data_IF_195579801082
#
_entry.id   IF_195579801082
#
_cell.length_a   1.000
_cell.length_b   1.000
_cell.length_c   1.000
_cell.angle_alpha   90.00
_cell.angle_beta   90.00
_cell.angle_gamma   90.00
#
_symmetry.space_group_name_H-M   'P 1'
#
loop_
_entity.id
_entity.type
_entity.pdbx_description
1 polymer ?
#
# COMPACT_ATOMS: atom_id res chain seq x y z
N UNK A 1 -13.11 -13.99 7.91
CA UNK A 1 -12.96 -12.93 7.83
C UNK A 1 -12.65 -11.96 6.64
N UNK A 2 -13.48 -10.92 6.47
CA UNK A 2 -13.04 -10.06 5.40
C UNK A 2 -12.03 -9.12 6.03
N UNK A 3 -11.10 -8.49 5.25
CA UNK A 3 -9.79 -7.31 5.37
C UNK A 3 -10.42 -6.25 4.63
N UNK A 4 -10.55 -6.32 3.85
CA UNK A 4 -10.85 -5.23 3.07
C UNK A 4 -12.47 -5.19 2.90
N UNK A 5 -13.06 -3.95 3.63
CA UNK A 5 -14.61 -3.25 3.05
C UNK A 5 -15.29 -3.04 1.88
N UNK A 6 -13.88 -2.70 0.83
CA UNK A 6 -14.35 -1.91 -0.61
C UNK A 6 -13.76 -3.45 -1.18
N UNK A 7 -13.01 -4.64 -1.01
CA UNK A 7 -13.15 -5.37 -2.22
C UNK A 7 -13.24 -7.01 -1.69
N UNK A 8 -14.13 -7.73 -1.72
CA UNK A 8 -13.82 -9.14 -0.53
C UNK A 8 -13.28 -10.36 -1.30
N UNK A 9 -12.54 -9.60 -2.90
CA UNK A 9 -11.66 -10.45 -3.06
C UNK A 9 -10.22 -10.88 -2.56
N UNK A 10 -9.66 -9.13 -1.54
CA UNK A 10 -8.56 -9.26 -1.00
C UNK A 10 -8.54 -9.73 0.18
N UNK A 11 -8.20 -10.88 0.20
CA UNK A 11 -7.87 -12.02 1.42
C UNK A 11 -6.74 -11.83 2.15
N UNK A 12 -6.23 -12.50 3.25
CA UNK A 12 -5.10 -12.83 3.71
C UNK A 12 -3.70 -13.48 2.82
N UNK A 13 -4.88 -14.68 2.30
CA UNK A 13 -3.97 -15.57 1.61
C UNK A 13 -3.18 -14.92 0.74
N UNK A 14 -4.40 -13.89 -0.33
CA UNK A 14 -3.81 -13.36 -1.55
C UNK A 14 -2.97 -12.22 -1.05
N UNK A 15 -2.69 -11.98 0.24
CA UNK A 15 -1.98 -10.60 0.50
C UNK A 15 -0.71 -10.94 0.50
N UNK A 16 -0.46 -12.40 1.03
CA UNK A 16 0.38 -12.90 1.29
C UNK A 16 1.17 -14.17 0.23
N UNK A 17 0.63 -14.69 -0.29
CA UNK A 17 0.79 -15.46 -1.06
C UNK A 17 0.71 -15.57 -2.62
N UNK A 18 0.12 -14.20 -2.79
CA UNK A 18 0.42 -13.99 -4.21
C UNK A 18 1.45 -13.07 -5.08
N UNK A 19 1.80 -13.58 -5.99
CA UNK A 19 3.18 -12.70 -7.07
C UNK A 19 3.09 -11.08 -6.77
N UNK A 20 3.74 -10.63 -6.29
CA UNK A 20 3.95 -9.10 -6.97
C UNK A 20 3.82 -8.93 -8.38
N UNK A 21 2.94 -8.09 -8.74
CA UNK A 21 2.64 -7.87 -10.38
C UNK A 21 2.80 -6.21 -10.61
N UNK A 22 2.07 -5.98 -12.25
CA UNK A 22 2.04 -4.27 -12.37
C UNK A 22 1.01 -4.09 -11.82
N UNK A 23 0.44 -4.47 -10.86
CA UNK A 23 -1.58 -3.78 -10.27
C UNK A 23 -1.29 -4.44 -8.72
N UNK A 24 -0.11 -4.89 -8.50
CA UNK A 24 0.14 -5.51 -7.06
C UNK A 24 1.60 -5.32 -6.37
N UNK A 25 1.74 -4.57 -5.33
CA UNK A 25 3.24 -4.16 -5.05
C UNK A 25 3.16 -4.44 -3.17
N UNK A 26 4.06 -5.08 -2.64
CA UNK A 26 3.69 -5.14 -0.97
C UNK A 26 5.27 -4.13 -0.83
N UNK A 27 4.78 -3.79 0.24
CA UNK A 27 5.68 -2.67 0.92
C UNK A 27 5.98 -2.96 2.34
N UNK A 28 7.10 -2.89 3.38
CA UNK A 28 7.44 -3.20 4.29
C UNK A 28 6.51 -1.42 5.20
N UNK A 29 6.62 -1.90 6.15
CA UNK A 29 6.14 -0.99 7.27
C UNK A 29 6.72 0.23 7.06
N UNK A 30 8.42 -0.07 6.90
CA UNK A 30 9.42 0.71 7.05
C UNK A 30 9.35 1.63 5.96
N UNK A 31 8.89 1.50 4.84
CA UNK A 31 8.95 2.45 3.54
C UNK A 31 9.19 3.97 3.99
N UNK A 32 9.45 4.57 3.04
CA UNK A 32 9.71 5.79 3.12
C UNK A 32 8.69 6.82 2.13
N UNK A 33 8.11 7.42 2.96
CA UNK A 33 7.01 8.22 1.94
C UNK A 33 7.05 8.42 1.01
N UNK A 34 8.44 9.18 0.59
CA UNK A 34 8.29 9.66 -0.87
C UNK A 34 8.19 8.54 -1.61
N UNK A 35 8.99 7.33 -1.57
CA UNK A 35 8.54 5.89 -2.07
C UNK A 35 7.42 5.55 -2.30
N UNK A 36 6.72 5.74 -1.14
CA UNK A 36 5.03 4.95 -1.00
C UNK A 36 4.56 6.08 -2.25
N UNK A 37 4.27 7.40 -2.24
CA UNK A 37 4.19 7.99 -3.13
C UNK A 37 4.66 8.15 -4.43
N UNK A 38 5.92 7.89 -4.81
CA UNK A 38 6.30 7.83 -6.18
C UNK A 38 5.13 6.40 -6.75
N UNK A 39 5.35 4.94 -5.81
CA UNK A 39 4.22 4.12 -6.01
C UNK A 39 2.87 4.60 -6.27
N UNK A 40 2.49 5.48 -5.76
CA UNK A 40 1.14 5.36 -5.70
C UNK A 40 1.11 6.31 -7.22
N UNK A 41 1.72 7.15 -7.16
CA UNK A 41 1.68 7.93 -8.39
C UNK A 41 1.80 7.06 -9.73
N UNK A 42 3.07 5.62 -9.56
CA UNK A 42 3.26 4.85 -10.25
C UNK A 42 1.74 4.27 -11.21
N UNK A 43 1.38 3.97 -9.86
CA UNK A 43 0.04 3.38 -10.24
C UNK A 43 -0.95 4.11 -10.84
N UNK A 44 -1.39 5.26 -10.17
CA UNK A 44 -2.08 6.16 -10.40
C UNK A 44 -1.92 6.38 -11.86
N UNK A 45 -0.94 6.56 -12.92
CA UNK A 45 -0.54 6.65 -14.19
C UNK A 45 -0.91 5.41 -15.09
N UNK A 46 -0.67 4.51 -14.23
CA UNK A 46 -0.92 3.21 -15.56
C UNK A 46 -2.85 3.08 -15.44
N UNK A 47 -3.35 1.85 -14.66
CA UNK A 47 -4.21 1.76 -14.55
C UNK A 47 -5.40 1.40 -13.03
N UNK A 48 -4.09 1.80 -12.13
CA UNK A 48 -4.42 1.78 -11.08
C UNK A 48 -3.86 0.39 -10.53
N UNK A 49 -4.32 0.07 -9.25
CA UNK A 49 -3.90 -1.46 -8.29
C UNK A 49 -3.90 -1.25 -6.70
N UNK A 50 -3.56 -2.00 -6.41
CA UNK A 50 -3.16 -2.13 -5.06
C UNK A 50 -2.12 -2.45 -4.14
N UNK A 51 -1.43 -1.41 -3.57
CA UNK A 51 -0.38 -1.08 -3.03
C UNK A 51 -0.42 -1.38 -1.25
N UNK A 52 -0.02 -2.72 -0.86
CA UNK A 52 -0.56 -3.05 0.70
C UNK A 52 0.93 -2.91 1.37
N UNK A 53 0.88 -1.99 2.72
CA UNK A 53 2.21 -1.13 3.19
C UNK A 53 2.24 -2.60 4.77
N UNK A 54 3.06 -2.80 5.15
CA UNK A 54 3.13 -3.18 6.25
C UNK A 54 3.30 -5.16 5.91
N UNK A 55 3.75 -5.65 4.85
CA UNK A 55 3.55 -6.68 4.20
C UNK A 55 5.48 -6.81 3.21
N UNK A 56 6.01 -7.61 4.13
CA UNK A 56 7.45 -7.87 3.63
C UNK A 56 7.33 -9.55 3.92
N UNK A 57 7.99 -10.30 2.63
CA UNK A 57 8.48 -11.43 2.42
C UNK A 57 7.40 -12.61 3.27
N UNK A 58 5.79 -12.13 2.83
CA UNK A 58 4.74 -12.98 3.43
C UNK A 58 4.88 -12.76 4.90
N UNK A 59 4.99 -12.04 5.30
CA UNK A 59 5.25 -11.77 6.71
C UNK A 59 4.06 -10.43 6.62
N UNK A 60 3.06 -10.32 8.05
CA UNK A 60 2.25 -8.99 8.50
C UNK A 60 3.71 -8.38 9.31
N UNK A 61 3.73 -7.55 8.77
CA UNK A 61 5.18 -6.69 10.12
C UNK A 61 4.00 -5.84 10.61
N UNK A 62 3.09 -5.43 10.24
CA UNK A 62 1.87 -4.35 10.34
C UNK A 62 2.65 -2.64 10.38
N UNK A 63 1.45 -1.92 10.46
CA UNK A 63 1.98 -0.33 10.38
C UNK A 63 2.03 0.12 11.30
N UNK A 64 1.66 -0.13 12.34
CA UNK A 64 0.97 0.28 14.51
C UNK A 64 2.49 0.35 14.93
N UNK A 65 3.63 -0.91 14.18
CA UNK A 65 4.54 -0.56 14.87
C UNK A 65 5.75 0.66 14.21
N UNK A 66 5.43 1.61 13.69
CA UNK A 66 6.11 2.77 13.10
C UNK A 66 6.01 4.07 13.83
N UNK A 67 4.78 3.91 14.32
CA UNK A 67 4.91 5.20 15.35
C UNK A 67 3.48 5.96 14.59
N UNK A 68 2.55 7.20 15.33
CA UNK A 68 1.68 7.30 14.96
C UNK A 68 1.73 8.24 13.66
N UNK A 69 2.86 9.42 14.06
CA UNK A 69 3.26 10.09 12.66
C UNK A 69 3.69 9.52 11.61
N UNK A 70 4.20 8.13 11.05
CA UNK A 70 4.04 7.65 10.06
C UNK A 70 3.36 6.95 9.94
N UNK A 71 2.31 6.73 10.29
CA UNK A 71 0.90 5.86 10.04
C UNK A 71 -0.23 6.79 9.53
N UNK A 72 0.07 8.46 9.94
CA UNK A 72 -0.53 9.48 9.45
C UNK A 72 0.07 9.95 8.32
N UNK A 73 1.44 9.94 8.45
CA UNK A 73 1.66 10.38 6.79
C UNK A 73 1.41 9.15 5.78
N UNK A 74 1.49 8.17 6.03
CA UNK A 74 1.00 7.14 5.18
C UNK A 74 -0.31 7.77 4.30
N UNK A 75 -1.62 7.61 5.61
CA UNK A 75 -3.23 7.86 4.89
C UNK A 75 -2.81 9.39 4.21
N UNK A 76 -2.34 10.32 4.57
CA UNK A 76 -1.76 11.55 3.90
C UNK A 76 -1.51 11.32 2.30
N UNK A 77 -0.62 10.49 2.20
CA UNK A 77 0.24 10.30 1.58
C UNK A 77 -1.01 10.19 -0.14
N UNK A 78 -1.73 9.54 0.01
CA UNK A 78 -2.80 9.10 -1.04
C UNK A 78 -3.59 10.76 -1.27
N UNK A 79 -3.54 11.25 -0.43
CA UNK A 79 -4.44 12.68 -0.22
C UNK A 79 -3.70 13.82 -0.57
N UNK A 80 -2.76 14.13 -0.21
CA UNK A 80 -2.11 15.31 -0.21
C UNK A 80 -0.97 15.46 -1.65
N UNK A 81 -0.58 14.25 -2.43
CA UNK A 81 0.48 13.97 -3.31
C UNK A 81 -0.67 13.32 -4.82
N UNK A 82 -2.16 13.08 -4.73
CA UNK A 82 -2.64 13.05 -5.65
C UNK A 82 -2.85 14.46 -6.29
N UNK A 83 -2.05 15.24 -7.15
CA UNK A 83 -2.38 16.45 -7.64
C UNK A 83 -2.32 15.64 -9.47
N UNK A 84 -3.49 16.07 -9.83
CA UNK A 84 -3.92 15.31 -11.47
C UNK A 84 -2.81 16.51 -12.07
N UNK A 85 -1.75 15.69 -12.87
CA UNK A 85 -0.23 16.75 -13.59
C UNK A 85 -2.08 16.79 -14.94
N UNK A 86 -2.06 18.36 -15.30
CA UNK A 86 -2.51 18.93 -16.88
C UNK A 86 -1.46 18.95 -17.66
#
# INVERSE_FOLDING_TARGET
>A
MKISKYNSKITLDFLLNEKENQFFDRKSASIKINKLAEAIIGFANADGGLIVVGIEDGKIEGVLSQGNIKVNDILQCGFQKCIPSH
#
